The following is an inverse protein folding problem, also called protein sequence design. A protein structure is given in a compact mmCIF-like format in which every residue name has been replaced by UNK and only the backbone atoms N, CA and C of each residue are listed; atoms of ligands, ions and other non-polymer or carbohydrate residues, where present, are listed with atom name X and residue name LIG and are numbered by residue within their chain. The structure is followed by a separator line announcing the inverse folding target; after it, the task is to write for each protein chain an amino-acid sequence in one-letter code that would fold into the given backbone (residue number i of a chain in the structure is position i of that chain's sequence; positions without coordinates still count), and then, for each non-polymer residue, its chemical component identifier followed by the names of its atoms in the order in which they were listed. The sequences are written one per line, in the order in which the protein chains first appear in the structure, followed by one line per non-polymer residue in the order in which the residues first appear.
data_IF_105416050134
#
_entry.id   IF_105416050134
#
_cell.length_a   1.000
_cell.length_b   1.000
_cell.length_c   1.000
_cell.angle_alpha   90.00
_cell.angle_beta   90.00
_cell.angle_gamma   90.00
#
_symmetry.space_group_name_H-M   'P 1'
#
loop_
_entity.id
_entity.type
_entity.pdbx_description
1 polymer ?
#
# COMPACT_ATOMS: atom_id res chain seq x y z
N UNK A 1 -19.90 21.34 -12.93
CA UNK A 1 -19.83 20.03 -12.57
C UNK A 1 -20.01 18.73 -13.73
N UNK A 2 -20.00 18.34 -14.37
CA UNK A 2 -20.26 17.42 -14.80
C UNK A 2 -20.45 15.87 -14.46
N UNK A 3 -21.54 15.05 -13.41
CA UNK A 3 -21.70 14.17 -13.16
C UNK A 3 -20.97 13.00 -14.17
N UNK A 4 -20.11 12.28 -14.17
CA UNK A 4 -19.62 11.21 -15.52
C UNK A 4 -20.44 9.91 -14.37
N UNK A 5 -21.39 9.68 -15.33
CA UNK A 5 -21.83 8.42 -15.38
C UNK A 5 -20.94 7.27 -15.67
N UNK A 6 -19.94 6.60 -14.68
CA UNK A 6 -19.60 5.33 -14.97
C UNK A 6 -21.08 3.98 -15.27
N UNK A 7 -21.35 3.91 -16.33
CA UNK A 7 -22.51 2.50 -16.91
C UNK A 7 -21.55 1.21 -15.94
N UNK A 8 -21.93 0.62 -15.15
CA UNK A 8 -20.45 -0.66 -15.31
C UNK A 8 -21.00 -1.42 -16.06
N UNK A 9 -20.18 -1.59 -17.22
CA UNK A 9 -19.80 -2.72 -18.58
C UNK A 9 -20.07 -4.14 -17.66
N UNK A 10 -20.83 -5.01 -17.65
CA UNK A 10 -20.91 -6.52 -16.67
C UNK A 10 -20.25 -7.42 -17.98
N UNK A 11 -18.98 -7.33 -17.86
CA UNK A 11 -18.14 -8.48 -18.78
C UNK A 11 -18.97 -9.65 -18.01
N UNK A 12 -19.32 -10.55 -19.06
CA UNK A 12 -19.50 -11.73 -18.45
C UNK A 12 -18.69 -12.99 -17.79
N UNK A 13 -19.65 -13.33 -17.05
CA UNK A 13 -18.95 -14.39 -15.60
C UNK A 13 -18.32 -15.46 -16.66
N UNK A 14 -16.61 -15.57 -16.48
CA UNK A 14 -16.24 -16.76 -17.07
C UNK A 14 -14.91 -16.27 -17.92
N UNK A 15 -15.13 -15.56 -19.09
CA UNK A 15 -14.09 -15.20 -19.69
C UNK A 15 -13.05 -14.14 -19.26
N UNK A 16 -11.62 -14.33 -19.38
CA UNK A 16 -10.60 -13.30 -19.13
C UNK A 16 -10.62 -12.23 -20.00
N UNK A 17 -10.41 -11.11 -19.68
CA UNK A 17 -10.16 -9.71 -20.59
C UNK A 17 -8.48 -9.60 -20.55
N UNK A 18 -7.79 -9.19 -21.95
CA UNK A 18 -6.84 -8.44 -21.80
C UNK A 18 -6.71 -6.83 -22.06
N UNK A 19 -6.06 -6.70 -21.28
CA UNK A 19 -6.05 -4.98 -20.82
C UNK A 19 -4.54 -3.90 -21.29
N UNK A 20 -4.56 -3.62 -22.28
CA UNK A 20 -3.20 -3.15 -23.30
C UNK A 20 -3.25 -2.18 -21.99
N UNK A 21 -1.81 -1.91 -21.45
CA UNK A 21 -1.57 -0.73 -20.68
C UNK A 21 0.15 -0.46 -21.06
N UNK A 22 0.02 0.53 -21.39
CA UNK A 22 1.49 1.32 -21.82
C UNK A 22 2.74 0.20 -22.79
N UNK A 23 2.02 -0.44 -23.34
CA UNK A 23 2.76 -1.20 -24.25
C UNK A 23 2.86 -3.03 -23.60
N UNK A 24 2.14 -3.19 -22.72
CA UNK A 24 2.09 -4.62 -22.25
C UNK A 24 0.58 -5.40 -21.79
N UNK A 25 0.17 -5.93 -22.16
CA UNK A 25 -1.06 -6.94 -22.50
C UNK A 25 -0.67 -7.90 -20.62
N UNK A 26 -1.77 -7.35 -20.06
CA UNK A 26 -2.54 -7.43 -18.53
C UNK A 26 -3.67 -8.43 -18.84
N UNK A 27 -3.50 -10.01 -18.40
CA UNK A 27 -4.74 -10.87 -17.95
C UNK A 27 -5.53 -10.85 -16.93
N UNK A 28 -6.67 -10.27 -16.89
CA UNK A 28 -7.52 -9.94 -16.13
C UNK A 28 -8.63 -11.44 -16.34
N UNK A 29 -8.35 -12.14 -14.96
CA UNK A 29 -9.08 -12.92 -14.74
C UNK A 29 -10.72 -12.68 -14.00
N UNK A 30 -11.91 -13.29 -14.34
CA UNK A 30 -13.16 -13.11 -13.06
C UNK A 30 -13.08 -11.96 -13.24
N UNK A 31 -13.57 -10.85 -14.90
CA UNK A 31 -13.68 -9.80 -14.24
C UNK A 31 -14.91 -9.29 -14.09
N UNK A 32 -16.17 -9.83 -14.08
CA UNK A 32 -17.56 -9.81 -13.81
C UNK A 32 -17.42 -10.02 -12.28
N UNK A 33 -16.46 -10.51 -11.64
CA UNK A 33 -16.33 -10.27 -10.32
C UNK A 33 -16.96 -9.46 -9.39
N UNK A 34 -17.95 -9.18 -8.06
CA UNK A 34 -18.26 -7.66 -7.77
C UNK A 34 -17.06 -7.63 -6.89
N UNK A 35 -16.90 -5.97 -6.58
CA UNK A 35 -15.79 -5.71 -6.19
C UNK A 35 -16.23 -4.76 -4.63
N UNK A 36 -17.28 -3.76 -4.82
CA UNK A 36 -18.17 -2.76 -4.68
C UNK A 36 -19.70 -3.27 -4.63
N UNK A 37 -20.15 -3.80 -3.73
CA UNK A 37 -21.47 -3.90 -3.86
C UNK A 37 -22.55 -3.25 -3.79
N UNK A 38 -22.81 -2.31 -3.00
CA UNK A 38 -23.58 -1.04 -3.13
C UNK A 38 -23.47 -0.17 -4.30
N UNK A 39 -22.45 0.23 -4.36
CA UNK A 39 -22.17 0.39 -6.08
C UNK A 39 -22.36 -0.27 -7.53
N UNK A 40 -22.03 -1.28 -7.11
CA UNK A 40 -21.99 -2.53 -8.14
C UNK A 40 -21.24 -2.29 -9.06
N UNK A 41 -19.49 -2.10 -8.32
CA UNK A 41 -18.20 -2.19 -9.08
C UNK A 41 -18.16 -3.17 -9.06
N UNK A 42 -17.61 -4.25 -10.67
CA UNK A 42 -16.68 -5.37 -10.45
C UNK A 42 -15.21 -5.02 -10.50
N UNK A 43 -14.49 -6.27 -10.51
CA UNK A 43 -13.22 -6.10 -11.30
C UNK A 43 -12.63 -5.33 -12.33
N UNK A 44 -13.39 -5.92 -13.04
CA UNK A 44 -12.77 -4.77 -14.48
C UNK A 44 -13.02 -3.18 -14.46
N UNK A 45 -14.01 -3.34 -13.75
CA UNK A 45 -14.31 -1.36 -13.38
C UNK A 45 -12.93 -1.03 -12.66
N UNK A 46 -12.56 -1.44 -11.52
CA UNK A 46 -11.47 -1.37 -10.59
C UNK A 46 -10.05 -1.13 -11.48
N UNK A 47 -10.23 -2.47 -11.98
CA UNK A 47 -8.94 -2.36 -13.22
C UNK A 47 -8.71 -1.37 -14.02
N UNK A 48 -9.76 -0.94 -15.08
CA UNK A 48 -10.11 0.55 -15.82
C UNK A 48 -9.89 1.47 -15.07
N UNK A 49 -10.43 1.44 -13.69
CA UNK A 49 -10.24 2.37 -12.88
C UNK A 49 -8.39 2.77 -12.60
N UNK A 50 -7.73 1.78 -11.99
CA UNK A 50 -6.67 1.98 -12.18
C UNK A 50 -5.76 2.06 -13.46
N UNK A 51 -5.84 1.46 -14.91
CA UNK A 51 -5.60 2.13 -15.80
C UNK A 51 -5.63 3.68 -16.35
N UNK A 52 -6.96 4.43 -15.98
CA UNK A 52 -7.09 5.33 -16.03
C UNK A 52 -6.07 6.27 -15.39
N UNK A 53 -6.14 6.32 -13.85
CA UNK A 53 -5.07 6.92 -13.17
C UNK A 53 -3.63 6.32 -12.90
N UNK A 54 -3.02 5.44 -13.92
CA UNK A 54 -2.25 4.49 -13.76
C UNK A 54 -0.91 5.38 -13.58
N UNK A 55 -0.81 6.76 -14.77
CA UNK A 55 0.16 7.57 -14.45
C UNK A 55 0.53 8.55 -13.28
N UNK A 56 -0.34 8.67 -12.76
CA UNK A 56 -0.70 9.61 -11.63
C UNK A 56 -0.75 8.52 -10.60
N UNK A 57 -0.88 7.34 -10.38
CA UNK A 57 -0.47 6.34 -9.00
C UNK A 57 1.03 5.82 -9.24
N UNK A 58 1.45 5.79 -10.44
CA UNK A 58 2.82 5.33 -10.52
C UNK A 58 3.91 6.69 -9.67
N UNK A 59 3.82 8.07 -10.29
CA UNK A 59 4.63 8.71 -9.35
C UNK A 59 4.68 8.60 -8.04
N UNK A 60 3.82 8.30 -7.29
CA UNK A 60 3.76 7.80 -5.70
C UNK A 60 4.41 6.39 -5.60
N UNK A 61 4.23 5.48 -6.47
CA UNK A 61 4.89 3.93 -6.42
C UNK A 61 5.65 3.67 -6.95
N UNK A 62 6.24 4.76 -7.86
CA UNK A 62 7.56 4.01 -8.91
C UNK A 62 9.19 4.39 -8.43
N UNK A 63 9.62 3.25 -8.36
CA UNK A 63 10.90 2.59 -7.42
C UNK A 63 10.63 2.02 -6.33
N UNK A 64 9.69 2.00 -5.54
CA UNK A 64 9.19 2.13 -4.10
C UNK A 64 9.14 0.11 -4.13
N UNK A 65 9.76 -0.53 -2.19
CA UNK A 65 9.03 -1.58 -2.44
C UNK A 65 7.47 -1.08 -1.70
N UNK A 66 6.48 -2.27 -2.42
CA UNK A 66 5.06 -1.78 -2.10
C UNK A 66 4.24 -2.86 -1.50
N UNK A 67 3.91 -2.32 -0.57
CA UNK A 67 2.89 -3.87 0.25
C UNK A 67 1.67 -3.53 -0.22
N UNK A 68 0.96 -5.02 -0.64
CA UNK A 68 -0.13 -4.84 -1.35
C UNK A 68 -1.59 -5.17 -0.59
N UNK A 69 -2.48 -4.17 0.01
CA UNK A 69 -3.81 -4.28 0.80
C UNK A 69 -4.92 -5.40 -0.49
N UNK A 70 -5.01 -6.67 -0.27
CA UNK A 70 -5.45 -7.30 -1.26
C UNK A 70 -7.24 -7.50 -0.73
N UNK A 71 -7.93 -7.88 -1.56
CA UNK A 71 -9.37 -7.90 -1.22
C UNK A 71 -9.81 -8.98 -2.44
N UNK A 72 -9.88 -10.23 -2.03
CA UNK A 72 -9.84 -11.26 -3.18
C UNK A 72 -11.26 -11.75 -3.32
N UNK A 73 -11.87 -11.38 -2.31
CA UNK A 73 -13.38 -11.67 -2.58
C UNK A 73 -14.13 -9.79 -2.50
N UNK A 74 -13.45 -9.03 -2.69
CA UNK A 74 -14.05 -7.50 -2.55
C UNK A 74 -14.18 -6.73 -1.10
N UNK A 75 -14.78 -5.48 -1.01
CA UNK A 75 -14.59 -4.92 0.04
C UNK A 75 -15.04 -5.50 1.64
N UNK A 76 -16.53 -6.58 1.17
CA UNK A 76 -17.30 -7.18 2.15
C UNK A 76 -16.63 -8.31 2.91
N UNK A 77 -15.59 -8.97 1.94
CA UNK A 77 -14.80 -10.29 2.32
C UNK A 77 -13.15 -10.03 3.12
N UNK A 78 -13.17 -10.73 3.44
CA UNK A 78 -11.81 -11.07 4.56
C UNK A 78 -10.49 -10.30 3.16
N UNK A 79 -9.54 -9.50 3.93
CA UNK A 79 -8.54 -8.51 3.76
C UNK A 79 -7.22 -9.15 3.98
N UNK A 80 -6.03 -9.23 3.67
CA UNK A 80 -5.16 -8.80 3.82
C UNK A 80 -4.00 -8.36 3.73
N UNK A 81 -2.48 -7.91 4.08
CA UNK A 81 -1.57 -7.35 4.08
C UNK A 81 -0.45 -8.54 3.09
N UNK A 82 0.06 -7.77 1.45
CA UNK A 82 0.84 -9.13 1.23
C UNK A 82 2.11 -8.15 1.09
N UNK A 83 3.21 -8.17 1.97
CA UNK A 83 4.47 -7.83 1.86
C UNK A 83 5.51 -8.46 0.60
N UNK A 84 5.57 -9.79 1.18
CA UNK A 84 6.40 -10.70 -0.33
C UNK A 84 5.76 -10.61 -1.11
N UNK A 85 6.33 -10.31 -2.76
CA UNK A 85 6.37 -10.25 -4.32
C UNK A 85 5.36 -11.64 -4.46
N UNK A 86 4.35 -11.60 -4.63
CA UNK A 86 3.69 -12.68 -5.18
C UNK A 86 4.22 -13.84 -6.06
N UNK A 87 3.58 -14.85 -5.43
CA UNK A 87 3.84 -16.03 -6.65
C UNK A 87 3.55 -15.75 -8.18
N UNK A 88 4.02 -15.50 -9.25
CA UNK A 88 3.23 -15.68 -10.51
C UNK A 88 3.25 -14.00 -10.92
N UNK A 89 3.68 -13.40 -10.26
CA UNK A 89 4.66 -12.25 -10.59
C UNK A 89 5.59 -12.01 -12.11
N UNK A 90 4.54 -11.33 -13.08
CA UNK A 90 5.53 -11.23 -14.15
C UNK A 90 7.19 -10.54 -14.07
N UNK A 91 8.09 -11.12 -14.40
CA UNK A 91 9.36 -11.33 -14.27
C UNK A 91 9.82 -9.55 -14.97
N UNK A 92 8.76 -8.97 -15.70
CA UNK A 92 8.97 -7.67 -15.98
C UNK A 92 8.67 -6.78 -14.70
N UNK A 93 8.12 -7.00 -13.43
CA UNK A 93 7.85 -6.26 -12.34
C UNK A 93 8.87 -6.58 -11.47
N UNK A 94 10.13 -5.16 -11.29
CA UNK A 94 11.16 -5.96 -10.07
C UNK A 94 10.11 -6.18 -8.88
N UNK A 95 11.59 -6.51 -8.04
CA UNK A 95 11.05 -6.82 -6.65
C UNK A 95 12.19 -5.97 -6.09
N UNK A 96 12.14 -5.29 -4.74
CA UNK A 96 13.35 -4.62 -3.96
C UNK A 96 13.18 -5.46 -2.61
N UNK A 97 14.36 -5.88 -2.47
CA UNK A 97 14.98 -6.52 -1.10
C UNK A 97 14.84 -5.88 0.14
N UNK A 98 13.96 -6.32 1.22
CA UNK A 98 13.64 -5.33 2.40
C UNK A 98 13.89 -6.38 3.14
N UNK A 99 14.91 -5.76 4.31
CA UNK A 99 15.04 -6.20 5.46
C UNK A 99 14.45 -6.01 6.50
N UNK A 100 13.34 -6.47 7.34
CA UNK A 100 13.15 -6.12 8.59
C UNK A 100 13.41 -5.59 10.00
N UNK A 101 13.48 -4.39 10.78
CA UNK A 101 14.21 -4.88 11.87
C UNK A 101 13.95 -6.17 12.70
N UNK A 102 13.13 -7.52 12.29
CA UNK A 102 13.37 -8.31 13.07
C UNK A 102 14.10 -9.26 12.51
N UNK A 103 15.19 -8.56 11.54
CA UNK A 103 16.06 -10.25 10.88
C UNK A 103 15.80 -10.55 9.66
N UNK A 104 14.38 -10.62 9.83
CA UNK A 104 13.89 -11.38 8.38
C UNK A 104 14.07 -10.68 7.10
N UNK A 105 14.08 -11.17 6.06
CA UNK A 105 13.98 -10.29 4.78
C UNK A 105 12.63 -10.70 4.44
N UNK A 106 12.10 -10.12 2.99
CA UNK A 106 11.37 -10.25 2.14
C UNK A 106 11.80 -9.44 0.81
N UNK A 107 11.48 -9.89 -0.45
CA UNK A 107 11.01 -8.83 -1.54
C UNK A 107 10.01 -9.15 -1.61
N UNK A 108 9.93 -7.31 -1.64
CA UNK A 108 8.70 -6.75 -2.04
C UNK A 108 7.87 -6.33 -3.55
N UNK A 109 6.82 -6.18 -4.40
CA UNK A 109 6.62 -5.66 -5.49
C UNK A 109 7.51 -3.87 -4.97
N UNK A 110 7.64 -3.65 -6.62
CA UNK A 110 8.34 -2.43 -6.59
C UNK A 110 8.27 -2.51 -8.37
N UNK A 111 7.14 -1.28 -8.37
CA UNK A 111 6.11 -0.77 -9.65
C UNK A 111 7.22 0.26 -9.92
N UNK A 112 7.87 -0.14 -11.20
CA UNK A 112 8.45 1.03 -12.46
C UNK A 112 7.67 1.48 -13.80
N UNK A 113 6.84 0.63 -13.90
CA UNK A 113 5.71 1.40 -15.03
C UNK A 113 4.12 0.92 -14.96
N UNK A 114 3.09 1.28 -15.69
CA UNK A 114 1.89 1.54 -15.01
C UNK A 114 1.24 -0.16 -15.31
N UNK A 115 1.63 -0.84 -15.91
CA UNK A 115 1.13 -2.02 -16.29
C UNK A 115 0.97 -2.96 -14.57
N UNK A 116 2.15 -2.58 -13.81
CA UNK A 116 2.63 -3.05 -12.49
C UNK A 116 1.02 -3.20 -11.73
N UNK A 117 0.83 -1.63 -11.87
CA UNK A 117 -0.20 -1.21 -11.23
C UNK A 117 -1.81 -1.98 -11.05
N UNK A 118 -2.03 -2.23 -12.81
CA UNK A 118 -3.06 -2.88 -12.77
C UNK A 118 -2.73 -4.41 -12.80
N UNK A 119 -1.82 -4.91 -13.12
CA UNK A 119 -1.48 -6.38 -12.42
C UNK A 119 -1.84 -6.36 -11.16
N UNK A 120 -1.43 -5.61 -9.91
CA UNK A 120 -1.58 -5.47 -8.94
C UNK A 120 -3.11 -5.51 -8.34
N UNK A 121 -4.08 -5.10 -9.14
CA UNK A 121 -5.16 -5.29 -9.65
C UNK A 121 -6.28 -5.80 -9.90
N UNK A 122 -5.38 -6.84 -11.15
CA UNK A 122 -5.89 -8.44 -11.35
C UNK A 122 -5.60 -9.25 -10.17
N UNK A 123 -4.41 -9.13 -9.52
CA UNK A 123 -4.41 -9.82 -8.23
C UNK A 123 -4.99 -9.33 -6.90
N UNK A 124 -6.17 -8.51 -6.96
CA UNK A 124 -7.34 -8.33 -5.84
C UNK A 124 -6.25 -6.88 -5.29
N UNK A 125 -5.68 -6.33 -5.48
CA UNK A 125 -5.39 -5.23 -5.17
C UNK A 125 -6.21 -4.03 -4.84
N UNK A 126 -6.60 -3.40 -3.79
CA UNK A 126 -7.23 -2.03 -3.85
C UNK A 126 -6.81 -1.02 -3.42
N UNK A 127 -5.69 -1.12 -2.10
CA UNK A 127 -4.98 -0.42 -2.01
C UNK A 127 -3.61 -0.53 -1.65
N UNK A 128 -2.24 0.27 -2.51
CA UNK A 128 -1.31 0.05 -2.06
C UNK A 128 -0.07 0.94 -1.39
N UNK A 129 0.48 0.38 -0.24
CA UNK A 129 1.36 0.59 0.23
C UNK A 129 3.04 1.25 0.47
N UNK A 130 3.24 2.06 -0.60
CA UNK A 130 4.82 2.36 -0.85
C UNK A 130 5.61 2.47 0.29
N UNK A 131 6.55 1.96 0.45
CA UNK A 131 7.89 2.46 1.07
C UNK A 131 8.10 3.96 1.28
N UNK A 132 8.58 4.17 2.39
CA UNK A 132 9.15 5.90 2.48
C UNK A 132 10.76 6.57 1.54
N UNK A 133 11.13 4.92 1.10
CA UNK A 133 12.48 5.19 0.58
C UNK A 133 11.87 4.33 -0.95
N UNK A 134 13.01 4.80 -1.44
CA UNK A 134 12.77 4.02 -2.92
C UNK A 134 14.19 3.36 -2.97
N UNK A 135 13.83 2.02 -3.56
CA UNK A 135 14.84 0.71 -3.52
C UNK A 135 16.06 0.66 -3.53
N UNK A 136 16.62 1.96 -4.31
CA UNK A 136 18.46 2.57 -4.11
C UNK A 136 18.57 3.51 -3.27
N UNK A 137 17.71 4.12 -2.75
CA UNK A 137 17.77 4.63 -1.33
C UNK A 137 17.62 4.41 0.29
N UNK A 138 18.97 3.68 0.53
CA UNK A 138 18.44 3.07 1.99
C UNK A 138 18.43 4.48 3.06
N UNK A 139 17.77 4.04 3.63
CA UNK A 139 17.84 5.12 5.00
C UNK A 139 16.92 6.53 5.11
N UNK A 140 16.76 7.01 3.91
CA UNK A 140 16.62 8.46 3.89
C UNK A 140 14.92 8.66 3.46
N UNK A 141 14.21 8.82 4.19
CA UNK A 141 12.78 8.71 3.79
C UNK A 141 12.52 10.11 2.82
N UNK A 142 12.06 9.94 1.89
CA UNK A 142 11.91 10.57 0.17
C UNK A 142 10.30 11.42 0.52
N UNK A 143 9.54 11.42 1.55
CA UNK A 143 8.25 11.98 1.88
C UNK A 143 7.96 11.84 3.00
N UNK A 144 7.34 12.79 3.75
CA UNK A 144 7.40 13.40 5.38
C UNK A 144 6.00 13.15 5.18
N UNK A 145 5.30 12.00 5.63
CA UNK A 145 3.38 12.15 5.31
C UNK A 145 3.08 12.09 6.52
N UNK A 146 2.90 12.96 7.45
CA UNK A 146 1.82 13.13 8.65
C UNK A 146 0.93 12.69 8.49
N UNK A 147 0.27 12.08 8.88
CA UNK A 147 -0.66 11.40 9.34
C UNK A 147 -1.63 11.90 10.32
N UNK A 148 -1.98 12.68 10.11
CA UNK A 148 -3.04 13.47 11.02
C UNK A 148 -4.68 12.35 11.26
N UNK A 149 -4.30 11.77 11.86
CA UNK A 149 -5.90 10.57 12.23
C UNK A 149 -6.80 11.41 13.21
N UNK A 150 -8.19 11.82 12.52
CA UNK A 150 -8.91 12.88 13.15
C UNK A 150 -9.53 12.15 14.31
N UNK A 151 -9.34 12.06 15.71
CA UNK A 151 -10.20 11.83 16.65
C UNK A 151 -11.25 12.19 16.48
N UNK A 152 -11.92 11.10 17.02
CA UNK A 152 -13.60 11.07 17.23
C UNK A 152 -13.73 12.67 17.98
N UNK A 153 -14.70 13.24 16.96
CA UNK A 153 -15.13 14.78 17.91
C UNK A 153 -16.06 14.57 18.82
N UNK A 154 -15.99 14.83 20.36
CA UNK A 154 -17.14 14.31 21.27
C UNK A 154 -17.73 15.87 20.77
N UNK A 155 -19.33 15.66 20.82
CA UNK A 155 -20.38 16.35 21.26
C UNK A 155 -20.04 17.30 22.43
N UNK A 156 -19.63 18.59 22.72
CA UNK A 156 -20.49 18.98 24.11
C UNK A 156 -19.93 20.49 24.14
N UNK A 157 -20.46 21.65 23.90
CA UNK A 157 -19.98 23.46 24.90
C UNK A 157 -18.94 23.88 25.43
N UNK A 158 -18.07 24.80 25.18
CA UNK A 158 -17.74 26.11 25.41
C UNK A 158 -17.60 26.10 27.36
N UNK A 159 -16.61 27.13 27.53
CA UNK A 159 -15.26 27.86 27.28
C UNK A 159 -13.83 27.60 27.94
N UNK A 160 -13.12 28.28 27.31
CA UNK A 160 -11.66 29.03 27.49
C UNK A 160 -10.46 28.53 28.14
N UNK A 161 -9.45 28.85 27.65
CA UNK A 161 -7.80 29.12 28.17
C UNK A 161 -7.29 28.17 28.48
N UNK A 162 -5.56 28.08 28.08
CA UNK A 162 -5.11 29.36 26.54
C UNK A 162 -3.82 28.18 26.00
N UNK A 163 -3.08 28.53 25.24
CA UNK A 163 -2.35 27.58 24.11
C UNK A 163 -1.15 26.97 25.11
N UNK A 164 -1.34 25.92 24.61
CA UNK A 164 -0.24 24.72 24.82
C UNK A 164 0.26 24.30 23.34
N UNK A 165 1.57 24.74 23.41
CA UNK A 165 2.76 23.87 22.43
C UNK A 165 2.28 22.53 21.88
N UNK A 166 2.52 22.68 20.95
CA UNK A 166 3.06 21.78 19.64
C UNK A 166 4.04 20.40 20.39
N UNK A 167 3.54 19.26 20.72
CA UNK A 167 4.73 18.13 20.96
C UNK A 167 3.55 16.84 20.16
N UNK A 168 4.08 16.31 19.08
CA UNK A 168 3.61 15.26 18.90
C UNK A 168 4.22 14.06 19.27
N UNK A 169 2.91 13.27 20.41
CA UNK A 169 3.29 12.13 20.78
C UNK A 169 3.06 11.10 20.35
N UNK A 170 4.12 10.30 19.95
CA UNK A 170 4.21 8.72 20.18
C UNK A 170 5.76 8.56 20.30
N UNK A 171 6.30 8.71 21.23
CA UNK A 171 7.23 7.53 21.83
C UNK A 171 6.68 7.15 22.86
N UNK A 172 6.98 5.61 23.16
CA UNK A 172 6.97 4.66 24.05
C UNK A 172 7.73 4.42 23.57
N UNK A 173 9.45 3.59 24.33
CA UNK A 173 10.09 4.54 25.50
C UNK A 173 11.62 3.66 25.43
N UNK A 174 12.25 5.06 25.84
CA UNK A 174 13.86 4.73 26.19
C UNK A 174 14.81 5.90 26.47
N UNK A 175 14.10 5.97 28.23
CA UNK A 175 15.43 7.05 28.74
C UNK A 175 16.66 7.34 28.32
N UNK A 176 17.00 8.05 27.25
CA UNK A 176 18.62 8.46 26.84
C UNK A 176 18.98 9.33 27.79
N UNK A 177 19.66 8.41 28.82
CA UNK A 177 20.63 9.60 29.97
C UNK A 177 21.67 10.27 28.97
N UNK A 178 21.63 11.65 29.56
CA UNK A 178 22.86 12.20 28.75
C UNK A 178 24.30 11.73 28.95
N UNK A 179 25.50 11.88 27.70
CA UNK A 179 26.79 11.85 28.13
C UNK A 179 27.82 11.52 26.83
N UNK A 180 28.19 11.92 26.41
CA UNK A 180 29.23 12.70 25.33
C UNK A 180 30.12 11.95 24.40
N UNK A 181 30.24 11.51 23.12
CA UNK A 181 31.10 11.49 21.98
C UNK A 181 31.39 10.13 21.46
N UNK A 182 31.91 10.46 20.03
CA UNK A 182 31.63 8.66 19.62
C UNK A 182 32.52 7.72 18.97
N UNK A 183 32.42 6.43 18.92
CA UNK A 183 33.19 6.12 17.05
C UNK A 183 32.17 5.25 16.95
N UNK A 184 32.47 5.48 15.39
CA UNK A 184 32.87 4.42 14.15
C UNK A 184 31.34 3.97 13.87
N UNK A 185 31.35 3.72 12.34
CA UNK A 185 30.31 3.20 11.54
C UNK A 185 29.87 1.83 11.99
N UNK A 186 28.67 1.19 12.40
CA UNK A 186 28.44 -0.34 12.97
C UNK A 186 27.22 -0.50 13.82
N UNK A 187 26.40 -0.86 14.14
CA UNK A 187 25.14 -1.47 14.62
C UNK A 187 24.54 -0.43 15.56
N UNK A 188 23.34 0.27 15.10
CA UNK A 188 22.35 1.01 16.02
C UNK A 188 21.01 0.18 15.36
N UNK A 189 20.61 -1.13 15.47
CA UNK A 189 19.11 -1.70 15.16
C UNK A 189 19.25 -3.01 16.51
N UNK A 190 19.15 -1.89 17.63
CA UNK A 190 18.05 -2.60 18.79
C UNK A 190 16.65 -1.73 19.64
N UNK A 191 15.96 -1.50 18.93
CA UNK A 191 14.56 -1.19 20.25
C UNK A 191 13.30 -1.09 19.58
N UNK A 192 12.32 -1.91 18.99
CA UNK A 192 10.85 -2.13 18.86
C UNK A 192 10.15 -3.38 18.82
N UNK A 193 8.95 -3.43 19.69
CA UNK A 193 8.65 -4.77 20.08
C UNK A 193 7.39 -5.18 18.83
N UNK A 194 7.84 -6.74 19.10
CA UNK A 194 6.71 -7.72 18.53
C UNK A 194 5.73 -7.44 18.54
N UNK A 195 4.96 -7.51 17.48
CA UNK A 195 3.27 -7.76 16.88
C UNK A 195 3.03 -9.10 16.39
N UNK A 196 2.02 -9.63 16.77
CA UNK A 196 1.40 -11.00 16.33
C UNK A 196 1.23 -11.62 14.88
N UNK A 197 2.05 -12.20 14.21
CA UNK A 197 1.91 -13.20 13.49
C UNK A 197 0.68 -14.53 13.48
N UNK A 198 -0.29 -14.50 12.73
CA UNK A 198 -0.98 -16.07 13.28
C UNK A 198 -0.13 -16.84 11.90
N UNK A 199 -0.48 -18.27 11.82
CA UNK A 199 -0.02 -18.73 11.18
C UNK A 199 -0.51 -19.26 9.86
N UNK A 200 0.06 -19.25 8.65
CA UNK A 200 -0.67 -19.24 7.27
C UNK A 200 -0.70 -20.44 6.79
N UNK A 201 -1.66 -21.21 6.40
CA UNK A 201 -2.51 -22.37 6.18
C UNK A 201 -0.85 -22.96 4.74
N UNK A 202 -1.01 -24.11 4.79
CA UNK A 202 0.12 -25.17 3.62
C UNK A 202 -1.33 -25.32 2.88
#
# INVERSE_FOLDING_TARGET
MRAVRVTPTVARMGDAVELEVAGRTVRLSSPGKVFFPEPGYTKLDVARYYQAVAPGILRALRDRPTTLQRYPDGVTGEWFYQKRAPKGMPDWIPTAHITFPSGRSADEMCPTEEAAVVWAAQYGTLTFHPGRCAATTSTTPTNSASTSTPSPVPTTTTPSAPPVNCAPYWTSSAVCGAGPRPPAAGDCMSSCPSNRAGPSPR
#
